data_IF_581737813775
#
_entry.id   IF_581737813775
#
_cell.length_a   1.000
_cell.length_b   1.000
_cell.length_c   1.000
_cell.angle_alpha   90.00
_cell.angle_beta   90.00
_cell.angle_gamma   90.00
#
_symmetry.space_group_name_H-M   'P 1'
#
loop_
_entity.id
_entity.type
_entity.pdbx_description
1 polymer ?
#
# COMPACT_ATOMS: atom_id res chain seq x y z
N UNK A 1 10.38 -7.18 2.65
CA UNK A 1 10.03 -5.84 1.43
C UNK A 1 10.15 -5.21 2.05
N UNK A 2 10.86 -4.20 1.39
CA UNK A 2 11.82 -2.80 2.19
C UNK A 2 10.84 -1.70 1.90
N UNK A 3 11.25 -0.78 3.30
CA UNK A 3 10.06 0.47 3.30
C UNK A 3 11.52 1.65 3.89
N UNK A 4 11.68 2.21 2.78
CA UNK A 4 12.97 3.32 3.22
C UNK A 4 11.94 4.57 3.95
N UNK A 5 11.80 4.97 5.29
CA UNK A 5 11.58 6.37 5.81
C UNK A 5 11.67 7.30 5.23
N UNK A 6 10.93 8.74 4.78
CA UNK A 6 10.44 9.47 5.86
C UNK A 6 9.01 10.12 5.31
N UNK A 7 8.89 9.84 3.97
CA UNK A 7 7.12 10.87 3.15
C UNK A 7 6.34 9.72 2.34
N UNK A 8 6.25 8.50 2.82
CA UNK A 8 5.23 7.25 2.10
C UNK A 8 4.06 7.05 2.92
N UNK A 9 3.46 8.44 4.00
CA UNK A 9 2.52 7.69 4.48
C UNK A 9 1.23 8.68 3.53
N UNK A 10 0.21 7.37 3.01
CA UNK A 10 -0.40 7.11 2.26
C UNK A 10 -2.03 6.81 3.12
N UNK A 11 -3.25 7.90 2.83
CA UNK A 11 -4.01 7.37 3.40
C UNK A 11 -5.01 6.79 2.94
N UNK A 12 -6.20 5.95 3.17
CA UNK A 12 -6.68 4.81 2.24
C UNK A 12 -8.11 4.88 3.68
N UNK A 13 -9.46 4.37 3.04
CA UNK A 13 -10.38 4.09 3.60
C UNK A 13 -11.09 2.75 4.20
N UNK A 14 -11.25 2.15 5.32
CA UNK A 14 -12.01 0.76 5.16
C UNK A 14 -13.58 1.44 4.99
N UNK A 15 -14.07 0.22 4.05
CA UNK A 15 -15.67 0.62 4.22
C UNK A 15 -16.44 -0.65 4.59
N UNK A 16 -17.86 -0.43 6.34
CA UNK A 16 -18.50 -1.70 6.35
C UNK A 16 -19.07 -2.18 5.30
N UNK A 17 -19.32 -3.05 4.46
CA UNK A 17 -20.59 -3.55 4.10
C UNK A 17 -20.57 -5.59 3.97
N UNK A 18 -22.22 -5.82 4.53
CA UNK A 18 -22.41 -6.90 4.83
C UNK A 18 -21.76 -7.27 5.80
N UNK A 19 -20.78 -6.76 6.45
CA UNK A 19 -20.13 -7.53 7.92
C UNK A 19 -18.72 -7.38 7.45
N UNK A 20 -18.51 -7.37 6.25
CA UNK A 20 -16.55 -7.29 6.18
C UNK A 20 -16.41 -6.17 6.07
N UNK A 21 -15.13 -5.98 6.00
CA UNK A 21 -14.23 -4.35 5.96
C UNK A 21 -13.12 -4.57 4.70
N UNK A 22 -14.06 -4.13 3.45
CA UNK A 22 -13.38 -4.05 2.59
C UNK A 22 -12.57 -2.71 2.32
N UNK A 23 -11.50 -3.16 1.65
CA UNK A 23 -10.46 -1.26 1.70
C UNK A 23 -10.58 -0.43 0.32
N UNK A 24 -10.28 0.87 0.48
CA UNK A 24 -10.62 1.51 -0.60
C UNK A 24 -9.24 2.99 -1.12
N UNK A 25 -8.44 2.45 -1.79
CA UNK A 25 -7.65 3.75 -2.09
C UNK A 25 -7.92 4.61 -3.13
N UNK A 26 -8.47 5.89 -2.77
CA UNK A 26 -8.61 6.49 -4.20
C UNK A 26 -7.36 7.76 -4.93
N UNK A 27 -6.47 7.16 -4.42
CA UNK A 27 -5.58 7.74 -4.74
C UNK A 27 -4.66 6.85 -5.72
N UNK A 28 -4.76 5.85 -5.60
CA UNK A 28 -4.42 4.55 -6.61
C UNK A 28 -5.66 3.97 -7.86
N UNK A 29 -6.87 4.42 -7.36
CA UNK A 29 -7.90 3.76 -7.80
C UNK A 29 -8.17 4.82 -8.75
N UNK A 30 -7.73 6.38 -8.82
CA UNK A 30 -7.94 7.44 -10.04
C UNK A 30 -6.67 6.79 -10.98
N UNK A 31 -5.65 6.72 -10.63
CA UNK A 31 -4.66 6.73 -11.45
C UNK A 31 -3.27 5.39 -11.59
N UNK A 32 -2.45 5.49 -12.87
CA UNK A 32 -1.92 4.42 -13.58
C UNK A 32 -0.80 5.73 -13.14
N UNK A 33 1.06 4.61 -12.55
CA UNK A 33 2.12 5.90 -12.74
C UNK A 33 2.60 4.66 -13.86
N UNK A 34 2.89 5.10 -15.11
CA UNK A 34 4.02 4.61 -15.78
C UNK A 34 5.64 4.16 -15.67
N UNK A 35 5.15 2.83 -15.12
CA UNK A 35 6.66 2.40 -14.47
C UNK A 35 7.74 2.06 -15.08
N UNK A 36 7.92 1.98 -16.92
CA UNK A 36 9.14 2.03 -17.18
C UNK A 36 8.41 2.43 -18.66
N UNK A 37 9.89 2.91 -19.41
CA UNK A 37 10.08 3.57 -20.94
C UNK A 37 10.26 4.83 -20.82
N UNK A 38 9.89 5.96 -22.14
CA UNK A 38 10.31 7.11 -22.25
C UNK A 38 9.16 7.90 -21.43
N UNK A 39 7.75 7.54 -20.76
CA UNK A 39 6.79 7.98 -19.92
C UNK A 39 7.17 7.38 -18.49
N UNK A 40 8.39 7.24 -17.64
CA UNK A 40 8.44 7.20 -16.54
C UNK A 40 8.12 8.13 -15.48
N UNK A 41 7.62 8.17 -14.86
CA UNK A 41 6.49 9.14 -13.87
C UNK A 41 5.52 10.05 -14.46
N UNK A 42 5.41 9.73 -15.40
CA UNK A 42 4.00 10.01 -16.32
C UNK A 42 2.78 9.32 -15.49
N UNK A 43 2.07 10.73 -14.86
CA UNK A 43 0.33 10.10 -14.47
C UNK A 43 -0.41 9.73 -15.83
N UNK A 44 -1.24 8.98 -15.52
CA UNK A 44 -1.80 8.82 -16.74
C UNK A 44 -3.62 8.23 -15.36
N UNK A 45 -4.41 9.34 -16.18
CA UNK A 45 -5.91 9.22 -15.21
C UNK A 45 -6.97 7.98 -15.48
N UNK A 46 -7.30 6.55 -14.87
CA UNK A 46 -7.60 5.37 -15.11
C UNK A 46 -7.91 5.11 -14.45
N UNK A 47 -9.15 4.57 -14.31
CA UNK A 47 -9.87 3.51 -12.96
C UNK A 47 -9.13 1.77 -12.77
N UNK A 48 -8.71 1.99 -12.30
CA UNK A 48 -7.85 1.11 -11.39
C UNK A 48 -8.69 0.38 -10.31
N UNK A 49 -9.46 -1.12 -10.10
CA UNK A 49 -10.36 -1.63 -9.68
C UNK A 49 -9.89 -2.57 -8.92
N UNK A 50 -8.39 -2.50 -9.13
CA UNK A 50 -7.47 -3.29 -7.76
C UNK A 50 -8.33 -2.44 -6.15
N UNK A 51 -7.63 -1.41 -6.24
CA UNK A 51 -8.14 -0.56 -4.90
C UNK A 51 -9.09 -0.09 -4.66
N UNK A 52 -10.40 -0.91 -5.19
CA UNK A 52 -11.41 -0.53 -4.87
C UNK A 52 -12.28 -1.39 -4.34
N UNK A 53 -12.68 -2.06 -3.53
CA UNK A 53 -13.28 -2.62 -2.06
C UNK A 53 -12.44 -3.86 -2.27
N UNK A 54 -10.99 -3.84 -1.95
CA UNK A 54 -9.94 -4.85 -1.90
C UNK A 54 -9.94 -5.07 -0.85
N UNK A 55 -9.94 -6.42 -0.88
CA UNK A 55 -9.58 -7.50 0.38
C UNK A 55 -8.61 -7.16 1.84
N UNK A 56 -8.60 -6.71 2.50
CA UNK A 56 -7.36 -6.60 3.60
C UNK A 56 -6.16 -7.50 3.75
N UNK A 57 -6.03 -8.94 2.62
CA UNK A 57 -4.96 -9.60 2.97
C UNK A 57 -4.40 -9.59 1.66
N UNK A 58 -5.26 -9.12 0.50
CA UNK A 58 -4.32 -8.26 -0.88
C UNK A 58 -3.91 -7.10 -0.76
N UNK A 59 -4.50 -6.21 0.35
CA UNK A 59 -4.14 -4.54 0.01
C UNK A 59 -2.65 -4.97 1.55
N UNK A 60 -2.54 -5.42 2.04
CA UNK A 60 -1.50 -5.71 3.11
C UNK A 60 -0.49 -5.73 2.24
N UNK A 61 -0.22 -6.42 1.18
CA UNK A 61 1.02 -6.39 0.25
C UNK A 61 1.44 -5.02 -0.51
N UNK A 62 0.87 -3.95 -0.73
CA UNK A 62 0.75 -2.66 -0.81
C UNK A 62 0.80 -1.88 0.12
N UNK A 63 0.17 -1.36 1.05
CA UNK A 63 -0.38 -0.65 2.12
C UNK A 63 -0.11 -1.50 3.49
N UNK A 64 0.96 -0.74 4.59
CA UNK A 64 1.17 -1.66 6.00
C UNK A 64 0.78 -0.61 6.55
N UNK A 65 -0.28 -0.46 7.31
CA UNK A 65 -0.94 0.69 8.38
C UNK A 65 -0.15 0.93 9.12
N UNK A 66 -0.19 2.06 9.83
CA UNK A 66 0.93 2.32 11.05
C UNK A 66 -0.38 1.94 12.61
N UNK A 67 -1.24 1.87 12.28
CA UNK A 67 -2.25 1.25 13.62
C UNK A 67 -2.49 -0.26 12.79
N UNK A 68 -1.99 -1.65 14.08
CA UNK A 68 -1.58 -2.78 13.32
C UNK A 68 -3.55 -3.51 13.53
N UNK A 69 -4.73 -2.78 14.40
CA UNK A 69 -5.84 -2.89 14.35
C UNK A 69 -6.40 -2.69 13.05
N UNK A 70 -5.77 -1.73 11.84
CA UNK A 70 -6.31 -1.82 11.12
C UNK A 70 -5.83 -2.58 9.49
N UNK A 71 -4.94 -3.50 9.92
CA UNK A 71 -4.56 -4.88 8.83
C UNK A 71 -5.94 -5.51 8.64
N UNK A 72 -7.15 -5.51 9.58
CA UNK A 72 -8.40 -6.21 9.43
C UNK A 72 -8.23 -7.75 8.90
N UNK A 73 -6.84 -8.15 9.03
CA UNK A 73 -6.47 -9.53 8.90
C UNK A 73 -7.12 -10.57 9.58
N UNK A 74 -7.31 -11.96 9.47
CA UNK A 74 -8.08 -12.76 10.25
C UNK A 74 -6.39 -12.91 11.31
N UNK A 75 -5.23 -12.98 11.00
CA UNK A 75 -3.74 -13.24 11.51
C UNK A 75 -3.18 -12.31 11.31
N UNK A 76 -3.02 -11.04 12.08
CA UNK A 76 -2.09 -10.06 12.00
C UNK A 76 -0.59 -10.68 11.76
N UNK A 77 -0.31 -9.41 10.68
CA UNK A 77 1.26 -9.61 10.88
C UNK A 77 1.79 -8.60 11.18
N UNK A 78 3.27 -8.78 11.68
CA UNK A 78 4.37 -8.07 12.02
C UNK A 78 5.64 -7.09 11.08
N UNK A 79 5.51 -5.90 10.88
CA UNK A 79 6.73 -5.66 10.10
C UNK A 79 8.38 -5.82 10.04
N UNK A 80 9.14 -6.88 10.14
CA UNK A 80 10.14 -7.05 10.30
C UNK A 80 11.08 -5.75 10.02
N UNK A 81 11.41 -4.68 10.03
CA UNK A 81 12.42 -3.78 9.31
C UNK A 81 13.88 -4.32 9.39
N UNK A 82 14.61 -5.27 8.55
CA UNK A 82 15.95 -5.13 8.38
C UNK A 82 16.65 -4.10 8.05
N UNK A 83 17.15 -3.91 9.33
CA UNK A 83 18.26 -2.92 9.30
C UNK A 83 19.46 -3.36 9.11
N UNK A 84 20.18 -3.12 7.83
CA UNK A 84 21.97 -3.53 7.22
C UNK A 84 22.40 -2.44 8.13
N UNK A 85 23.27 -2.55 8.30
CA UNK A 85 24.43 -1.71 9.06
C UNK A 85 24.89 -1.45 7.86
N UNK A 86 25.06 -0.09 7.60
CA UNK A 86 25.52 0.62 6.74
C UNK A 86 27.17 0.05 6.16
N UNK A 87 27.38 -0.78 5.16
CA UNK A 87 28.69 -1.20 4.96
C UNK A 87 28.78 -0.15 3.59
N UNK A 88 29.23 1.14 4.49
CA UNK A 88 29.85 2.59 3.66
C UNK A 88 31.51 2.74 4.77
N UNK A 89 32.16 1.79 4.61
CA UNK A 89 33.31 2.09 4.67
C UNK A 89 34.60 1.18 3.74
N UNK A 90 34.92 2.01 3.20
CA UNK A 90 36.14 1.85 2.17
C UNK A 90 36.36 2.78 1.26
#
# INVERSE_FOLDING_TARGET
MRFTGSNLQHCWNAIRIDGTWPLVDCQWGARSDAATGADKGKVTYELETFWFLTDPGQFINSQFPHDADWQLLHNPITLEVSTWPSLCSS
#
